data_IF_153964450015
#
_entry.id   IF_153964450015
#
_cell.length_a   1.000
_cell.length_b   1.000
_cell.length_c   1.000
_cell.angle_alpha   90.00
_cell.angle_beta   90.00
_cell.angle_gamma   90.00
#
_symmetry.space_group_name_H-M   'P 1'
#
loop_
_entity.id
_entity.type
_entity.pdbx_description
1 polymer ?
#
# COMPACT_ATOMS: atom_id res chain seq x y z
N UNK A 1 6.39 -20.30 -14.77
CA UNK A 1 5.86 -18.83 -15.56
C UNK A 1 6.18 -18.92 -16.58
N UNK A 2 4.79 -18.08 -17.48
CA UNK A 2 5.74 -17.99 -19.15
C UNK A 2 6.37 -16.75 -18.83
N UNK A 3 7.70 -17.16 -19.33
CA UNK A 3 9.10 -15.57 -19.59
C UNK A 3 8.91 -15.64 -20.63
N UNK A 4 9.72 -14.34 -21.18
CA UNK A 4 10.02 -14.08 -22.30
C UNK A 4 11.59 -14.36 -23.06
N UNK A 5 11.60 -14.23 -24.29
CA UNK A 5 12.52 -15.26 -24.68
C UNK A 5 14.03 -14.46 -24.68
N UNK A 6 13.82 -13.52 -24.53
CA UNK A 6 15.32 -12.40 -24.45
C UNK A 6 14.89 -11.08 -23.94
N UNK A 7 15.72 -10.62 -23.10
CA UNK A 7 15.81 -9.24 -23.08
C UNK A 7 15.70 -8.14 -23.59
N UNK A 8 15.24 -7.23 -23.43
CA UNK A 8 14.64 -6.18 -24.22
C UNK A 8 14.77 -4.38 -23.41
N UNK A 9 14.94 -3.78 -24.49
CA UNK A 9 15.22 -1.83 -23.64
C UNK A 9 14.22 -1.52 -24.33
N UNK A 10 12.99 -1.77 -25.21
CA UNK A 10 11.96 -0.92 -25.81
C UNK A 10 11.47 0.33 -25.22
N UNK A 11 11.35 1.43 -26.00
CA UNK A 11 10.29 2.25 -25.50
C UNK A 11 9.96 3.00 -26.28
N UNK A 12 8.64 3.21 -25.73
CA UNK A 12 7.48 3.30 -26.84
C UNK A 12 6.78 4.60 -25.89
N UNK A 13 6.64 6.25 -26.85
CA UNK A 13 6.66 7.24 -26.62
C UNK A 13 5.27 7.86 -27.37
N UNK A 14 4.00 8.12 -26.35
CA UNK A 14 2.81 9.18 -26.81
C UNK A 14 2.41 10.20 -26.38
N UNK A 15 1.80 11.36 -27.20
CA UNK A 15 1.48 11.91 -26.76
C UNK A 15 0.03 12.44 -26.32
N UNK A 16 -0.07 12.46 -25.16
CA UNK A 16 -1.45 12.70 -24.58
C UNK A 16 -2.18 14.10 -23.91
N UNK A 17 -3.13 14.45 -24.07
CA UNK A 17 -3.55 15.45 -22.59
C UNK A 17 -4.66 14.65 -21.73
N UNK A 18 -5.10 15.17 -20.79
CA UNK A 18 -6.05 15.02 -19.88
C UNK A 18 -6.16 16.22 -18.86
N UNK A 19 -7.43 16.18 -18.14
CA UNK A 19 -8.00 16.74 -17.60
C UNK A 19 -7.95 16.84 -15.93
N UNK A 20 -6.90 17.68 -15.50
CA UNK A 20 -6.60 16.69 -14.22
C UNK A 20 -6.61 18.45 -13.31
N UNK A 21 -7.39 17.97 -11.95
CA UNK A 21 -7.61 19.58 -11.19
C UNK A 21 -8.40 20.84 -11.71
N UNK A 22 -8.97 20.14 -13.09
CA UNK A 22 -9.75 21.36 -13.59
C UNK A 22 -9.12 21.87 -14.71
N UNK A 23 -7.69 21.87 -15.16
CA UNK A 23 -6.59 22.15 -15.97
C UNK A 23 -6.56 21.02 -17.22
N UNK A 24 -6.71 21.80 -18.24
CA UNK A 24 -5.90 20.84 -19.82
C UNK A 24 -4.31 20.70 -19.63
N UNK A 25 -4.00 19.50 -19.19
CA UNK A 25 -2.79 19.08 -19.23
C UNK A 25 -2.05 18.07 -20.26
N UNK A 26 -1.24 18.59 -21.12
CA UNK A 26 -0.38 17.89 -22.04
C UNK A 26 0.88 17.28 -21.18
N UNK A 27 1.07 15.81 -22.05
CA UNK A 27 2.38 15.17 -21.32
C UNK A 27 2.49 13.89 -22.12
N UNK A 28 3.65 13.32 -22.51
CA UNK A 28 4.27 12.59 -22.94
C UNK A 28 3.73 11.28 -22.20
N UNK A 29 3.52 9.54 -22.42
CA UNK A 29 3.52 8.69 -21.93
C UNK A 29 4.72 7.96 -22.15
N UNK A 30 5.42 7.42 -21.77
CA UNK A 30 6.91 6.66 -21.85
C UNK A 30 6.66 5.11 -21.36
N UNK A 31 6.12 4.12 -22.18
CA UNK A 31 6.32 3.03 -21.57
C UNK A 31 7.73 2.33 -22.08
N UNK A 32 8.68 1.74 -20.73
CA UNK A 32 10.30 1.32 -21.00
C UNK A 32 9.99 0.51 -20.70
N UNK A 33 10.74 -1.00 -21.38
CA UNK A 33 11.31 -1.99 -20.18
C UNK A 33 12.93 -1.94 -20.06
N UNK A 34 13.22 -2.61 -18.73
CA UNK A 34 14.20 -1.94 -18.10
C UNK A 34 14.65 -3.78 -17.50
N UNK A 35 15.44 -4.60 -18.10
CA UNK A 35 16.13 -5.65 -17.78
C UNK A 35 16.94 -5.39 -16.68
N UNK A 36 16.71 -6.47 -15.35
CA UNK A 36 17.19 -6.78 -14.27
C UNK A 36 18.16 -7.83 -14.13
N UNK A 37 18.72 -7.55 -13.66
CA UNK A 37 19.87 -8.88 -12.78
C UNK A 37 19.24 -9.20 -11.41
N UNK A 38 19.64 -10.90 -11.73
CA UNK A 38 20.02 -11.30 -10.65
C UNK A 38 21.20 -11.46 -9.69
N UNK A 39 21.37 -11.86 -8.53
CA UNK A 39 22.60 -11.88 -7.43
C UNK A 39 23.81 -12.19 -7.71
N UNK A 40 23.56 -12.98 -9.35
CA UNK A 40 24.60 -13.10 -10.08
C UNK A 40 25.31 -12.48 -11.14
N UNK A 41 24.80 -11.41 -11.06
CA UNK A 41 24.61 -10.26 -12.27
C UNK A 41 24.15 -11.23 -13.45
N UNK A 42 23.98 -11.62 -14.10
CA UNK A 42 22.84 -12.28 -14.55
C UNK A 42 21.23 -11.69 -14.83
N UNK A 43 20.92 -11.29 -16.85
CA UNK A 43 19.69 -10.58 -16.79
C UNK A 43 18.56 -11.53 -16.32
N UNK A 44 17.57 -11.60 -16.08
CA UNK A 44 16.50 -12.46 -14.88
C UNK A 44 15.25 -11.87 -15.11
N UNK A 45 14.74 -10.68 -15.03
CA UNK A 45 13.30 -10.43 -15.82
C UNK A 45 13.43 -8.86 -16.60
N UNK A 46 12.81 -8.61 -17.08
CA UNK A 46 12.45 -7.49 -17.79
C UNK A 46 11.37 -6.75 -16.67
N UNK A 47 11.95 -5.73 -16.19
CA UNK A 47 10.80 -4.63 -15.75
C UNK A 47 10.03 -3.42 -16.53
N UNK A 48 8.78 -3.75 -16.28
CA UNK A 48 8.03 -2.65 -17.10
C UNK A 48 7.40 -1.15 -16.66
N UNK A 49 7.89 -0.08 -16.98
CA UNK A 49 7.70 1.11 -16.56
C UNK A 49 6.44 2.09 -17.22
N UNK A 50 5.51 2.70 -16.90
CA UNK A 50 4.61 3.46 -17.69
C UNK A 50 5.25 5.08 -16.43
N UNK A 51 5.48 6.16 -17.68
CA UNK A 51 5.92 7.26 -16.91
C UNK A 51 5.24 7.99 -17.43
N UNK A 52 4.73 9.51 -16.95
CA UNK A 52 3.79 10.50 -18.03
C UNK A 52 4.65 11.67 -17.27
N UNK A 53 5.42 12.35 -18.55
CA UNK A 53 5.91 13.73 -18.24
C UNK A 53 5.04 14.91 -18.72
N UNK A 54 4.81 15.18 -17.84
CA UNK A 54 4.06 16.91 -18.46
C UNK A 54 5.12 17.74 -19.00
N UNK A 55 4.32 18.08 -19.83
CA UNK A 55 5.08 19.32 -20.60
C UNK A 55 5.08 20.51 -20.01
N UNK A 56 5.90 21.21 -20.20
CA UNK A 56 6.41 22.54 -18.96
C UNK A 56 5.76 23.48 -19.51
N UNK A 57 4.88 24.37 -18.62
CA UNK A 57 4.92 25.53 -19.03
C UNK A 57 6.30 26.36 -19.18
N UNK A 58 6.12 27.36 -19.60
CA UNK A 58 7.57 28.09 -20.19
C UNK A 58 8.72 28.32 -18.56
N UNK A 59 8.02 28.52 -17.55
CA UNK A 59 8.36 29.15 -16.10
C UNK A 59 8.47 28.08 -14.90
N UNK A 60 8.43 26.99 -15.30
CA UNK A 60 8.40 26.19 -14.32
C UNK A 60 9.66 24.90 -14.05
N UNK A 61 10.59 25.41 -12.57
CA UNK A 61 11.65 24.75 -12.89
C UNK A 61 11.89 23.70 -12.42
N UNK A 62 12.62 22.48 -12.23
CA UNK A 62 12.57 21.11 -12.32
C UNK A 62 11.93 20.55 -11.50
N UNK A 63 10.62 19.65 -12.06
CA UNK A 63 9.24 19.42 -11.75
C UNK A 63 9.99 18.06 -10.75
N UNK A 64 9.45 17.82 -9.65
CA UNK A 64 9.62 16.46 -8.54
C UNK A 64 9.43 15.15 -9.41
N UNK A 65 9.53 14.06 -9.35
CA UNK A 65 9.70 12.81 -10.21
C UNK A 65 9.21 11.64 -8.59
N UNK A 66 7.75 11.13 -9.17
CA UNK A 66 7.25 10.07 -8.19
C UNK A 66 7.19 8.78 -8.80
N UNK A 67 7.75 8.12 -7.83
CA UNK A 67 8.04 5.91 -8.31
C UNK A 67 7.27 5.97 -7.47
N UNK A 68 5.99 4.95 -7.96
CA UNK A 68 5.24 4.47 -7.71
C UNK A 68 4.73 2.84 -7.87
N UNK A 69 4.52 2.22 -6.90
CA UNK A 69 4.46 0.57 -6.91
C UNK A 69 3.69 0.42 -5.67
N UNK A 70 2.67 -0.88 -6.18
CA UNK A 70 1.59 -1.25 -5.05
C UNK A 70 3.01 -2.49 -4.92
N UNK A 71 2.15 -3.08 -3.55
CA UNK A 71 2.87 -4.14 -3.01
C UNK A 71 2.88 -5.84 -2.84
N UNK A 72 1.79 -6.24 -2.15
CA UNK A 72 1.53 -7.81 -2.36
C UNK A 72 2.15 -8.69 -1.62
N UNK A 73 3.55 -8.90 -1.61
CA UNK A 73 4.19 -8.96 -2.64
C UNK A 73 3.54 -9.63 -4.15
N UNK A 74 4.19 -9.58 -5.40
CA UNK A 74 3.63 -9.82 -6.36
C UNK A 74 2.19 -9.20 -6.61
N UNK A 75 1.86 -7.73 -6.46
CA UNK A 75 1.23 -6.68 -7.23
C UNK A 75 1.41 -6.06 -8.48
N UNK A 76 0.70 -5.86 -9.44
CA UNK A 76 1.19 -4.88 -10.09
C UNK A 76 1.02 -3.32 -9.94
N UNK A 77 1.79 -2.19 -10.79
CA UNK A 77 1.02 -0.87 -9.86
C UNK A 77 -0.16 -0.78 -10.44
N UNK A 78 -0.72 -1.01 -11.13
CA UNK A 78 -2.18 -0.68 -11.67
C UNK A 78 -3.42 -0.31 -10.45
N UNK A 79 -3.48 -0.63 -9.78
CA UNK A 79 -4.24 -0.19 -8.54
C UNK A 79 -3.88 1.47 -8.48
N UNK A 80 -2.84 1.65 -7.94
CA UNK A 80 -2.26 3.08 -7.56
C UNK A 80 -2.29 3.80 -9.21
N UNK A 81 -1.75 3.17 -9.96
CA UNK A 81 -2.39 3.69 -11.67
C UNK A 81 -3.31 4.20 -11.94
N UNK A 82 -4.64 3.06 -12.32
CA UNK A 82 -5.14 3.54 -13.19
C UNK A 82 -6.52 3.40 -12.05
N UNK A 83 -6.64 3.49 -10.88
CA UNK A 83 -7.39 3.69 -9.34
C UNK A 83 -7.31 4.78 -8.96
N UNK A 84 -5.64 5.58 -8.92
CA UNK A 84 -5.58 6.42 -8.03
C UNK A 84 -5.17 7.50 -8.60
N UNK A 85 -3.78 7.60 -8.81
CA UNK A 85 -2.51 8.48 -9.47
C UNK A 85 -2.44 8.90 -11.28
N UNK A 86 -2.65 8.02 -11.93
CA UNK A 86 -2.51 8.27 -13.24
C UNK A 86 -3.44 8.87 -13.58
N UNK A 87 -2.62 10.12 -14.93
CA UNK A 87 -3.69 10.68 -16.01
C UNK A 87 -5.31 10.36 -16.09
N UNK A 88 -5.32 8.98 -16.28
CA UNK A 88 -6.15 8.63 -16.52
C UNK A 88 -6.77 7.34 -15.59
N UNK A 89 -8.03 7.00 -15.49
CA UNK A 89 -8.71 6.14 -14.17
C UNK A 89 -9.97 5.25 -14.53
N UNK A 90 -9.85 3.97 -14.48
CA UNK A 90 -10.89 2.89 -14.31
C UNK A 90 -11.87 3.68 -13.46
N UNK A 91 -13.06 4.53 -14.14
CA UNK A 91 -14.46 5.34 -13.35
C UNK A 91 -15.46 3.99 -13.35
N UNK A 92 -15.95 4.23 -11.98
CA UNK A 92 -16.85 3.29 -11.93
C UNK A 92 -18.47 4.04 -11.31
N UNK A 93 -19.27 3.78 -12.41
CA UNK A 93 -20.55 4.26 -11.61
C UNK A 93 -21.79 3.54 -11.64
N UNK A 94 -22.42 3.71 -10.58
CA UNK A 94 -23.84 2.52 -9.76
C UNK A 94 -24.59 2.17 -11.36
N UNK A 95 -24.55 1.34 -11.73
CA UNK A 95 -25.33 0.92 -12.93
C UNK A 95 -24.99 1.18 -14.01
N UNK A 96 -23.31 1.11 -14.66
CA UNK A 96 -22.88 1.56 -15.80
C UNK A 96 -21.37 0.43 -15.28
N UNK A 97 -21.18 0.01 -16.60
CA UNK A 97 -20.05 -0.83 -16.94
C UNK A 97 -18.92 0.27 -16.59
N UNK A 98 -17.69 -0.01 -15.66
CA UNK A 98 -16.69 0.68 -15.37
C UNK A 98 -15.54 1.18 -16.96
N UNK A 99 -15.44 2.10 -17.18
CA UNK A 99 -14.45 2.68 -18.38
C UNK A 99 -13.58 3.81 -17.90
N UNK A 100 -12.61 3.87 -18.72
CA UNK A 100 -11.25 4.52 -18.51
C UNK A 100 -11.64 6.34 -18.84
N UNK A 101 -11.39 6.97 -18.49
CA UNK A 101 -11.95 8.55 -18.02
C UNK A 101 -10.58 9.42 -17.65
N UNK A 102 -10.73 10.46 -17.81
CA UNK A 102 -9.67 11.71 -17.43
C UNK A 102 -9.51 11.21 -15.97
N UNK A 103 -8.69 11.27 -14.69
CA UNK A 103 -8.61 11.25 -13.86
C UNK A 103 -8.25 12.61 -13.54
N UNK A 104 -9.45 14.06 -13.05
CA UNK A 104 -9.13 14.59 -11.66
C UNK A 104 -8.04 14.51 -10.91
N UNK A 105 -7.79 13.62 -10.11
CA UNK A 105 -7.18 13.61 -9.18
C UNK A 105 -5.40 12.95 -9.19
N UNK A 106 -5.36 12.76 -10.51
CA UNK A 106 -4.25 12.64 -10.93
C UNK A 106 -2.92 13.65 -10.09
N UNK A 107 -2.23 13.23 -10.09
CA UNK A 107 -0.70 13.96 -9.30
C UNK A 107 0.09 14.93 -10.29
N UNK A 108 -0.20 14.51 -12.12
CA UNK A 108 0.58 14.97 -12.61
C UNK A 108 0.73 16.63 -12.95
N UNK A 109 -0.60 17.26 -12.33
CA UNK A 109 -0.52 18.80 -11.86
C UNK A 109 0.63 19.41 -11.38
N UNK A 110 1.44 18.21 -10.59
CA UNK A 110 2.52 19.11 -9.24
C UNK A 110 3.51 17.97 -9.52
N UNK A 111 3.91 16.93 -10.09
CA UNK A 111 4.95 16.09 -10.57
C UNK A 111 4.69 15.18 -11.38
N UNK A 112 5.95 14.69 -12.27
CA UNK A 112 5.94 13.67 -13.18
C UNK A 112 5.47 12.11 -12.31
N UNK A 113 4.87 11.47 -13.20
CA UNK A 113 4.67 9.72 -12.61
C UNK A 113 5.30 9.06 -13.29
N UNK A 114 6.03 8.07 -12.41
CA UNK A 114 6.56 6.77 -13.29
C UNK A 114 6.13 5.12 -12.50
N UNK A 115 5.29 4.93 -13.19
CA UNK A 115 4.72 3.35 -12.44
C UNK A 115 5.34 2.45 -12.64
N UNK A 116 5.47 1.30 -11.99
CA UNK A 116 6.38 0.19 -12.00
C UNK A 116 5.78 -0.70 -11.41
N UNK A 117 5.81 -1.97 -12.66
CA UNK A 117 5.23 -3.18 -11.94
C UNK A 117 6.71 -4.02 -11.66
N UNK A 118 6.63 -4.25 -10.44
CA UNK A 118 7.92 -5.28 -9.97
C UNK A 118 8.10 -6.33 -10.53
N UNK A 119 9.02 -7.15 -10.77
CA UNK A 119 9.14 -8.51 -11.59
C UNK A 119 8.75 -9.49 -11.03
N UNK A 120 7.49 -10.18 -12.13
CA UNK A 120 6.67 -11.06 -11.99
C UNK A 120 5.04 -10.49 -12.49
N UNK A 121 5.36 -9.05 -12.46
CA UNK A 121 3.47 -8.53 -12.43
C UNK A 121 3.84 -8.10 -13.43
N UNK A 122 2.23 -7.07 -13.29
CA UNK A 122 1.74 -6.97 -14.74
C UNK A 122 2.37 -7.35 -15.85
N UNK A 123 3.02 -7.08 -16.61
CA UNK A 123 4.43 -7.34 -18.10
C UNK A 123 5.49 -7.57 -17.48
N UNK A 124 5.91 -7.30 -16.34
CA UNK A 124 7.37 -7.46 -16.40
C UNK A 124 7.38 -8.77 -15.70
N UNK A 125 8.47 -9.22 -16.90
CA UNK A 125 8.45 -11.09 -17.16
C UNK A 125 9.61 -11.02 -16.72
N UNK A 126 9.80 -12.40 -16.20
CA UNK A 126 11.27 -13.13 -15.83
C UNK A 126 11.99 -13.56 -17.16
N UNK A 127 12.91 -13.85 -17.23
CA UNK A 127 13.75 -14.76 -18.74
C UNK A 127 13.52 -16.15 -18.94
N UNK A 128 12.76 -16.49 -19.83
CA UNK A 128 12.75 -17.91 -19.89
C UNK A 128 14.03 -18.66 -19.63
N UNK A 129 14.09 -19.83 -18.46
CA UNK A 129 15.62 -20.10 -17.97
C UNK A 129 16.21 -19.53 -16.98
N UNK A 130 16.10 -18.38 -17.08
CA UNK A 130 16.92 -17.73 -16.19
C UNK A 130 16.65 -17.81 -14.49
N UNK A 131 17.65 -17.65 -13.80
CA UNK A 131 17.75 -18.12 -11.95
C UNK A 131 16.67 -16.71 -11.78
N UNK A 132 15.46 -16.73 -11.39
CA UNK A 132 14.83 -15.29 -10.71
C UNK A 132 14.76 -15.67 -8.98
N UNK A 133 15.34 -16.97 -8.52
CA UNK A 133 15.02 -16.71 -7.09
C UNK A 133 15.48 -15.45 -6.12
N UNK A 134 16.26 -14.91 -6.38
CA UNK A 134 16.79 -13.83 -5.90
C UNK A 134 15.73 -11.83 -6.04
N UNK A 135 15.41 -12.37 -7.25
CA UNK A 135 14.27 -11.30 -7.43
C UNK A 135 13.33 -11.46 -6.78
N UNK A 136 12.72 -12.92 -5.77
CA UNK A 136 10.95 -12.74 -4.97
C UNK A 136 11.62 -13.16 -3.44
N UNK A 137 12.62 -12.40 -2.98
CA UNK A 137 12.95 -11.65 -1.78
C UNK A 137 12.82 -10.02 -2.01
N UNK A 138 12.85 -9.74 -0.22
CA UNK A 138 12.98 -8.09 0.13
C UNK A 138 13.85 -7.67 -0.33
N UNK A 139 15.39 -8.09 -0.55
CA UNK A 139 16.89 -7.73 -1.08
C UNK A 139 16.57 -7.44 -2.02
N UNK A 140 16.76 -8.57 -2.81
CA UNK A 140 16.67 -8.87 -4.70
C UNK A 140 15.03 -7.88 -5.22
N UNK A 141 14.10 -7.78 -4.78
CA UNK A 141 12.97 -7.06 -5.17
C UNK A 141 13.46 -5.30 -5.23
N UNK A 142 13.71 -4.85 -3.52
CA UNK A 142 14.30 -3.60 -3.58
C UNK A 142 15.22 -3.35 -4.50
N UNK A 143 16.90 -4.16 -4.48
CA UNK A 143 17.75 -4.05 -5.35
C UNK A 143 17.23 -3.77 -6.96
N UNK A 144 16.30 -4.76 -7.25
CA UNK A 144 16.42 -4.39 -8.70
C UNK A 144 14.99 -3.34 -8.86
N UNK A 145 14.27 -3.01 -7.63
CA UNK A 145 13.42 -1.55 -8.43
C UNK A 145 14.40 -0.62 -8.31
N UNK A 146 15.55 -0.55 -6.96
CA UNK A 146 16.12 1.00 -7.11
C UNK A 146 16.89 0.92 -8.19
N UNK A 147 17.61 0.36 -8.85
CA UNK A 147 18.18 0.19 -10.42
C UNK A 147 17.17 0.47 -11.20
N UNK A 148 15.93 0.12 -11.80
CA UNK A 148 15.15 0.95 -12.41
C UNK A 148 14.92 2.08 -12.00
N UNK A 149 14.98 2.28 -11.16
CA UNK A 149 14.88 4.30 -10.91
C UNK A 149 15.84 4.88 -10.99
N UNK A 150 16.97 4.30 -10.72
CA UNK A 150 18.34 5.38 -10.78
C UNK A 150 17.88 5.50 -12.62
N UNK A 151 18.27 3.73 -13.50
CA UNK A 151 18.83 3.66 -15.00
C UNK A 151 17.41 4.76 -15.71
N UNK A 152 15.60 4.93 -14.78
CA UNK A 152 14.90 5.49 -15.68
C UNK A 152 14.98 7.15 -15.50
N UNK A 153 15.88 7.73 -14.38
CA UNK A 153 16.47 8.60 -13.98
C UNK A 153 17.49 9.11 -14.88
N UNK A 154 18.33 8.52 -15.06
CA UNK A 154 19.65 8.48 -16.13
C UNK A 154 18.75 9.09 -17.86
N UNK A 155 18.04 7.85 -17.83
CA UNK A 155 17.69 7.69 -19.18
C UNK A 155 17.17 8.77 -19.98
N UNK A 156 15.85 9.79 -18.73
CA UNK A 156 15.38 10.39 -18.99
C UNK A 156 15.88 12.17 -18.85
N UNK A 157 17.16 12.06 -18.33
CA UNK A 157 18.04 13.40 -17.78
C UNK A 157 17.15 13.62 -16.28
N UNK A 158 16.92 12.92 -15.12
CA UNK A 158 16.09 13.89 -14.00
C UNK A 158 16.91 12.95 -12.92
N UNK A 159 18.63 12.85 -13.34
CA UNK A 159 19.47 12.55 -12.28
C UNK A 159 19.44 13.99 -11.56
N UNK A 160 19.19 15.29 -11.33
CA UNK A 160 18.97 16.41 -10.49
C UNK A 160 17.81 16.82 -10.16
N UNK A 161 16.40 16.22 -10.74
CA UNK A 161 15.09 16.40 -10.15
C UNK A 161 15.06 15.76 -9.17
N UNK A 162 14.01 16.87 -7.79
CA UNK A 162 13.89 15.97 -7.05
C UNK A 162 12.63 14.78 -7.21
N UNK A 163 12.98 13.68 -6.30
CA UNK A 163 12.37 12.40 -6.68
C UNK A 163 11.63 12.20 -5.08
N UNK A 164 10.91 11.41 -4.96
CA UNK A 164 9.94 10.26 -4.29
C UNK A 164 10.07 8.86 -4.42
N UNK A 165 9.65 7.98 -3.43
CA UNK A 165 9.09 7.00 -3.52
C UNK A 165 7.65 7.00 -2.92
N UNK A 166 6.98 6.22 -3.74
CA UNK A 166 5.13 5.91 -3.51
C UNK A 166 4.60 4.69 -3.49
N UNK A 167 4.67 3.87 -2.00
CA UNK A 167 4.46 2.19 -1.66
C UNK A 167 3.64 2.65 -0.83
N UNK A 168 2.49 1.18 -1.63
CA UNK A 168 0.86 0.44 -1.05
C UNK A 168 1.30 -0.70 -0.79
N UNK A 169 0.95 -0.96 0.48
CA UNK A 169 1.21 -2.39 1.35
C UNK A 169 2.33 -3.21 1.41
N UNK A 170 3.04 -3.95 0.86
CA UNK A 170 4.15 -4.37 0.96
C UNK A 170 5.10 -3.20 -0.24
N UNK A 171 4.23 -2.87 -0.74
CA UNK A 171 5.61 -1.45 -1.58
C UNK A 171 5.84 -0.39 -0.57
N UNK A 172 5.13 -0.41 0.53
CA UNK A 172 6.15 0.41 1.68
C UNK A 172 7.40 -0.40 2.16
N UNK A 173 7.25 -1.25 2.83
CA UNK A 173 8.24 -2.23 2.86
C UNK A 173 9.30 -2.38 2.11
N UNK A 174 8.90 -2.00 0.09
CA UNK A 174 9.79 -2.30 -0.68
C UNK A 174 10.52 -0.92 -0.57
N UNK A 175 9.77 0.05 -0.59
CA UNK A 175 10.32 1.88 -0.33
C UNK A 175 11.60 1.96 0.60
N UNK A 176 11.08 1.34 1.77
CA UNK A 176 12.21 1.39 2.89
C UNK A 176 13.38 0.40 3.32
N UNK A 177 13.00 -0.43 2.49
CA UNK A 177 14.27 -1.52 1.89
C UNK A 177 14.93 -0.89 1.05
N UNK A 178 14.75 -0.07 -0.43
CA UNK A 178 15.15 0.60 -1.70
C UNK A 178 16.53 1.98 -0.88
N UNK A 179 16.11 2.22 0.27
CA UNK A 179 16.77 2.99 1.22
C UNK A 179 17.75 2.60 1.63
N UNK A 180 18.06 1.50 1.55
CA UNK A 180 19.35 0.48 2.33
C UNK A 180 19.81 -0.20 0.92
N UNK A 181 18.98 -0.30 0.06
CA UNK A 181 19.56 -1.18 -1.39
C UNK A 181 20.91 -1.32 -1.34
N UNK A 182 21.87 -1.88 -2.15
CA UNK A 182 23.23 -1.74 -2.87
C UNK A 182 22.67 -2.10 -3.88
N UNK A 183 23.07 -1.19 -4.88
CA UNK A 183 22.54 -0.87 -5.83
C UNK A 183 24.36 -1.23 -6.81
N UNK A 184 23.94 -1.48 -8.13
CA UNK A 184 25.42 -1.55 -9.06
C UNK A 184 25.42 0.06 -9.66
N UNK A 185 24.20 0.61 -9.72
CA UNK A 185 24.08 2.12 -9.90
C UNK A 185 23.83 3.28 -8.29
N UNK A 186 24.48 3.42 -7.91
CA UNK A 186 23.46 4.10 -6.48
C UNK A 186 22.77 4.82 -6.48
N UNK A 187 21.83 4.48 -6.14
CA UNK A 187 20.48 5.41 -6.00
C UNK A 187 20.60 6.49 -5.06
N UNK A 188 20.58 7.69 -5.18
CA UNK A 188 20.87 8.57 -3.92
C UNK A 188 19.59 8.73 -2.88
N UNK A 189 19.16 8.69 -1.80
CA UNK A 189 17.98 8.98 -1.10
C UNK A 189 17.68 10.00 -1.13
N UNK A 190 15.67 9.23 -1.70
CA UNK A 190 14.49 10.30 -2.19
C UNK A 190 14.81 11.66 -1.76
N UNK A 191 14.45 12.51 -2.40
CA UNK A 191 13.66 14.09 -1.20
C UNK A 191 12.05 13.64 -0.36
N UNK A 192 11.68 12.81 -0.56
CA UNK A 192 10.75 12.15 0.09
C UNK A 192 10.02 10.28 -0.36
N UNK A 193 9.55 10.14 1.04
CA UNK A 193 8.90 8.80 0.53
C UNK A 193 7.34 8.71 1.52
N UNK A 194 6.38 8.13 0.71
CA UNK A 194 5.20 8.43 1.14
C UNK A 194 4.71 6.97 0.99
N UNK A 195 4.35 6.24 2.10
CA UNK A 195 3.73 5.08 2.97
C UNK A 195 2.33 4.81 2.87
N UNK A 196 1.66 4.53 2.03
CA UNK A 196 0.16 4.09 1.84
C UNK A 196 -0.01 2.81 2.12
N UNK A 197 -1.22 2.82 3.40
CA UNK A 197 -1.32 1.29 4.51
C UNK A 197 -0.12 0.12 4.96
N UNK A 198 0.51 1.28 5.30
CA UNK A 198 2.00 1.25 6.24
C UNK A 198 2.06 -0.62 6.77
N UNK A 199 3.13 -0.81 5.39
CA UNK A 199 3.11 -2.50 6.04
C UNK A 199 4.94 -2.42 6.65
N UNK A 200 5.20 -2.62 7.71
CA UNK A 200 6.63 -2.65 8.25
C UNK A 200 7.41 -3.59 9.55
N UNK A 201 6.14 -4.60 9.64
CA UNK A 201 6.71 -5.67 9.92
C UNK A 201 7.15 -6.05 11.13
N UNK A 202 7.52 -4.70 11.76
CA UNK A 202 8.03 -4.34 13.08
C UNK A 202 7.13 -4.51 14.07
N UNK A 203 6.49 -5.70 14.14
CA UNK A 203 5.31 -6.25 15.63
C UNK A 203 6.35 -6.33 16.61
N UNK A 204 5.41 -5.77 17.67
CA UNK A 204 6.22 -6.07 18.94
C UNK A 204 5.93 -7.41 19.81
N UNK A 205 5.06 -8.41 19.01
CA UNK A 205 5.02 -9.63 20.10
C UNK A 205 3.04 -9.35 20.16
N UNK A 206 2.33 -10.29 20.61
CA UNK A 206 1.26 -10.12 20.88
C UNK A 206 0.37 -9.60 21.37
N UNK A 207 1.00 -9.22 22.53
CA UNK A 207 0.59 -8.17 23.61
C UNK A 207 0.42 -6.53 22.92
N UNK A 208 0.97 -6.40 22.14
CA UNK A 208 1.49 -4.87 21.19
C UNK A 208 0.69 -4.94 20.11
N UNK A 209 0.64 -5.85 19.41
CA UNK A 209 -0.68 -6.71 18.24
C UNK A 209 -1.92 -5.99 18.70
N UNK A 210 -2.53 -6.97 19.18
CA UNK A 210 -4.03 -6.87 19.98
C UNK A 210 -4.08 -5.39 20.54
N UNK A 211 -3.34 -4.50 21.18
CA UNK A 211 -3.58 -3.15 21.38
C UNK A 211 -3.31 -2.11 20.08
N UNK A 212 -2.60 -2.14 19.41
CA UNK A 212 -2.31 -1.80 17.78
C UNK A 212 -4.04 -1.57 16.68
N UNK A 213 -4.30 -3.08 17.06
CA UNK A 213 -5.31 -3.72 16.27
C UNK A 213 -6.76 -2.99 16.67
N UNK A 214 -6.92 -2.97 17.97
CA UNK A 214 -7.84 -2.56 18.81
C UNK A 214 -8.60 -1.27 18.49
N UNK A 215 -8.20 -0.33 17.92
CA UNK A 215 -8.86 1.20 17.47
C UNK A 215 -9.41 0.94 16.15
N UNK A 216 -8.70 0.04 15.13
CA UNK A 216 -9.69 -0.17 14.09
C UNK A 216 -10.55 -1.55 13.79
N UNK A 217 -10.52 -2.66 14.92
CA UNK A 217 -11.86 -3.08 15.09
C UNK A 217 -12.71 -2.42 15.71
N UNK A 218 -12.45 -1.23 16.63
CA UNK A 218 -13.96 -0.61 16.77
C UNK A 218 -13.92 0.22 16.06
N UNK A 219 -13.64 0.78 14.72
CA UNK A 219 -13.84 1.27 13.75
C UNK A 219 -14.68 1.06 12.38
N UNK A 220 -14.75 -0.39 12.28
CA UNK A 220 -15.19 -1.25 11.98
C UNK A 220 -16.77 -1.47 12.36
N UNK A 221 -16.71 -2.13 13.83
CA UNK A 221 -17.63 -2.36 14.67
C UNK A 221 -18.93 -1.09 14.97
N UNK A 222 -18.38 0.18 15.07
CA UNK A 222 -19.05 1.48 14.29
C UNK A 222 -19.49 1.77 13.45
N UNK A 223 -18.81 0.99 12.00
CA UNK A 223 -19.69 1.27 10.72
C UNK A 223 -20.40 0.62 10.51
N UNK A 224 -20.69 -0.70 11.22
CA UNK A 224 -21.44 -1.75 11.26
C UNK A 224 -22.72 -1.55 11.68
N UNK A 225 -22.80 -0.10 12.83
CA UNK A 225 -24.15 0.02 13.93
C UNK A 225 -24.27 -1.21 14.68
N UNK A 226 -22.73 -1.91 15.08
CA UNK A 226 -22.92 -2.85 16.08
C UNK A 226 -22.30 -2.72 17.52
N UNK A 227 -21.80 -1.25 17.32
CA UNK A 227 -22.12 -0.85 18.27
C UNK A 227 -22.78 0.54 18.76
N UNK A 228 -22.91 1.00 20.04
CA UNK A 228 -23.88 2.37 20.09
C UNK A 228 -22.32 3.53 20.10
N UNK A 229 -22.51 3.91 18.66
CA UNK A 229 -21.71 5.36 18.46
C UNK A 229 -21.97 6.52 18.92
N UNK A 230 -23.06 6.76 19.90
CA UNK A 230 -22.82 8.05 20.89
C UNK A 230 -22.53 9.01 20.44
N UNK A 231 -23.10 9.68 19.13
CA UNK A 231 -23.47 10.64 18.57
C UNK A 231 -21.78 11.15 17.76
N UNK A 232 -20.65 9.77 18.01
CA UNK A 232 -18.90 10.41 17.49
C UNK A 232 -19.30 9.91 16.28
N UNK A 233 -18.04 10.70 15.17
CA UNK A 233 -17.20 10.09 13.97
C UNK A 233 -16.55 9.05 14.51
N UNK A 234 -16.33 8.39 13.13
CA UNK A 234 -15.07 7.74 13.06
C UNK A 234 -13.73 7.57 14.05
N UNK A 235 -13.37 8.86 13.34
CA UNK A 235 -12.30 9.02 14.03
C UNK A 235 -12.26 9.64 15.54
N UNK A 236 -13.42 10.39 16.19
CA UNK A 236 -13.62 10.40 17.39
C UNK A 236 -13.47 8.91 18.63
N UNK A 237 -14.13 8.31 17.83
CA UNK A 237 -14.43 6.47 18.22
C UNK A 237 -13.14 6.05 18.14
N UNK A 238 -12.72 6.09 17.03
CA UNK A 238 -10.96 5.43 16.57
C UNK A 238 -9.94 6.00 17.86
N UNK A 239 -10.21 7.46 17.96
CA UNK A 239 -9.31 8.01 18.88
C UNK A 239 -9.54 7.67 20.45
N UNK A 240 -11.07 7.25 20.49
CA UNK A 240 -10.98 6.90 22.21
C UNK A 240 -11.04 5.43 22.41
N UNK A 241 -10.62 4.56 21.43
CA UNK A 241 -10.52 3.19 21.07
C UNK A 241 -8.98 2.95 21.52
N UNK A 242 -8.38 3.75 20.64
CA UNK A 242 -6.69 4.34 20.64
C UNK A 242 -6.17 4.48 22.57
N UNK A 243 -7.03 5.28 23.25
CA UNK A 243 -6.37 5.66 24.59
C UNK A 243 -7.02 4.75 25.26
N UNK A 244 -7.61 4.43 24.83
CA UNK A 244 -8.58 2.88 26.22
C UNK A 244 -7.07 1.44 25.58
N UNK A 245 -7.05 1.51 24.46
CA UNK A 245 -5.78 0.07 23.97
C UNK A 245 -4.77 1.05 24.54
N UNK A 246 -4.30 1.68 24.28
CA UNK A 246 -2.66 2.14 25.60
C UNK A 246 -2.65 2.31 26.85
N UNK A 247 -3.80 2.24 27.29
CA UNK A 247 -4.24 2.82 28.66
C UNK A 247 -4.26 1.25 29.16
N UNK A 248 -5.06 1.52 29.91
CA UNK A 248 -5.94 0.23 30.73
C UNK A 248 -5.78 -1.06 30.08
N UNK A 249 -6.33 -1.46 28.72
CA UNK A 249 -6.12 -2.51 28.07
C UNK A 249 -4.64 -2.97 28.08
N UNK A 250 -3.95 -2.26 28.09
CA UNK A 250 -2.41 -2.77 27.21
C UNK A 250 -2.00 -3.06 28.90
N UNK A 251 -2.38 -2.44 30.38
CA UNK A 251 -1.62 -3.12 31.09
C UNK A 251 -2.06 -4.45 32.04
N UNK A 252 -4.00 -4.93 31.42
CA UNK A 252 -4.43 -5.81 31.63
C UNK A 252 -3.81 -6.93 31.00
N UNK A 253 -3.83 -6.79 29.37
CA UNK A 253 -2.51 -7.69 29.15
C UNK A 253 -1.58 -7.84 29.47
N UNK A 254 -0.32 -7.02 29.91
CA UNK A 254 1.39 -7.15 30.36
C UNK A 254 0.67 -7.95 31.95
N UNK A 255 -0.52 -7.77 32.79
CA UNK A 255 -0.60 -8.79 33.74
C UNK A 255 -1.40 -10.02 34.04
N UNK A 256 -1.97 -10.03 32.41
CA UNK A 256 -1.77 -11.68 32.59
C UNK A 256 -2.85 -12.64 33.37
N UNK A 257 -2.05 -13.31 33.46
CA UNK A 257 -3.32 -14.36 34.62
C UNK A 257 -3.08 -14.06 36.51
N UNK A 258 -2.06 -12.87 36.70
CA UNK A 258 -2.34 -11.99 37.91
C UNK A 258 -3.45 -10.50 37.56
N UNK A 259 -4.05 -10.91 36.51
CA UNK A 259 -5.28 -9.47 36.63
C UNK A 259 -6.36 -10.05 37.51
N UNK A 260 -7.04 -9.32 38.63
CA UNK A 260 -7.67 -9.69 39.41
C UNK A 260 -9.30 -10.01 38.25
N UNK A 261 -9.87 -11.26 38.61
CA UNK A 261 -11.04 -11.50 38.00
C UNK A 261 -12.19 -9.89 37.72
N UNK A 262 -12.41 -9.35 38.78
CA UNK A 262 -13.30 -7.84 38.83
C UNK A 262 -12.90 -7.03 37.97
N UNK A 263 -11.28 -6.82 37.65
CA UNK A 263 -10.61 -5.84 36.72
C UNK A 263 -10.82 -6.55 35.40
N UNK A 264 -10.78 -8.35 35.35
CA UNK A 264 -10.88 -8.83 34.18
C UNK A 264 -12.22 -8.48 33.35
N UNK A 265 -13.42 -8.68 34.08
CA UNK A 265 -15.06 -8.71 33.69
C UNK A 265 -14.91 -7.14 33.32
N UNK A 266 -14.40 -6.22 33.99
CA UNK A 266 -14.41 -4.74 33.34
C UNK A 266 -13.88 -4.16 32.39
N UNK A 267 -12.75 -5.19 32.20
CA UNK A 267 -11.70 -5.01 30.94
C UNK A 267 -12.85 -5.34 29.59
N UNK A 268 -13.18 -7.00 29.60
CA UNK A 268 -13.60 -7.15 28.77
C UNK A 268 -15.40 -6.59 28.24
N UNK A 269 -15.73 -5.84 29.77
CA UNK A 269 -17.28 -5.29 29.17
C UNK A 269 -16.91 -4.26 28.76
N UNK A 270 -15.74 -3.50 28.75
CA UNK A 270 -15.11 -2.04 28.35
C UNK A 270 -14.92 -2.60 26.74
N UNK A 271 -14.04 -3.77 26.45
CA UNK A 271 -13.63 -3.94 24.63
C UNK A 271 -14.86 -4.56 24.26
N UNK A 272 -16.03 -5.21 25.26
CA UNK A 272 -17.24 -6.09 24.20
C UNK A 272 -18.17 -4.09 23.64
N UNK A 273 -18.20 -3.14 24.33
CA UNK A 273 -18.85 -1.65 24.34
C UNK A 273 -17.81 -1.25 22.86
N UNK A 274 -16.90 -1.74 22.60
CA UNK A 274 -16.36 -0.85 21.61
C UNK A 274 -15.88 -1.58 20.55
N UNK A 275 -15.97 -2.66 20.53
CA UNK A 275 -15.82 -3.52 19.40
C UNK A 275 -16.91 -4.74 18.83
N UNK A 276 -17.94 -4.65 19.91
CA UNK A 276 -19.36 -5.35 19.63
C UNK A 276 -19.44 -6.68 19.81
N UNK A 277 -18.09 -7.73 20.25
CA UNK A 277 -18.31 -8.82 20.50
C UNK A 277 -18.47 -9.39 21.98
N UNK A 278 -18.97 -10.23 22.56
CA UNK A 278 -19.31 -10.40 23.82
C UNK A 278 -18.22 -10.65 24.73
N UNK A 279 -18.79 -9.91 26.05
CA UNK A 279 -17.79 -10.00 27.33
C UNK A 279 -17.16 -11.33 27.25
N UNK A 280 -18.11 -12.41 27.66
CA UNK A 280 -17.57 -13.51 28.00
C UNK A 280 -16.73 -14.25 27.08
N UNK A 281 -16.90 -14.07 25.88
CA UNK A 281 -15.88 -14.81 25.15
C UNK A 281 -14.55 -13.59 25.05
N UNK A 282 -14.43 -12.37 25.27
CA UNK A 282 -13.40 -11.79 25.16
C UNK A 282 -12.43 -12.21 27.13
N UNK A 283 -13.84 -12.59 27.91
CA UNK A 283 -12.70 -13.21 29.12
C UNK A 283 -11.94 -14.43 28.84
N UNK A 284 -12.72 -15.36 28.31
CA UNK A 284 -12.48 -16.49 27.73
C UNK A 284 -10.84 -16.89 27.12
N UNK A 285 -10.97 -15.97 26.30
CA UNK A 285 -9.65 -15.35 25.22
C UNK A 285 -8.30 -14.97 26.02
N UNK A 286 -8.92 -14.50 27.44
CA UNK A 286 -7.59 -14.04 28.34
C UNK A 286 -7.48 -12.44 27.40
N UNK A 287 -8.75 -11.44 27.31
CA UNK A 287 -8.41 -10.46 26.53
C UNK A 287 -8.05 -10.28 24.85
N UNK A 288 -7.68 -11.23 24.77
CA UNK A 288 -6.92 -11.46 22.97
C UNK A 288 -7.92 -11.01 22.43
N UNK A 289 -7.70 -10.02 20.99
CA UNK A 289 -8.54 -10.06 20.49
C UNK A 289 -7.72 -11.47 19.21
N UNK A 290 -8.50 -12.12 18.33
CA UNK A 290 -7.85 -12.52 17.14
C UNK A 290 -8.54 -11.95 16.00
N UNK A 291 -7.89 -11.47 15.28
CA UNK A 291 -8.42 -11.18 13.63
C UNK A 291 -9.68 -11.98 13.06
N UNK A 292 -9.28 -13.19 12.97
CA UNK A 292 -10.34 -13.72 12.31
C UNK A 292 -11.97 -14.03 13.37
N UNK A 293 -11.48 -14.22 14.59
CA UNK A 293 -12.85 -14.41 15.60
C UNK A 293 -13.46 -12.86 15.70
N UNK A 294 -12.74 -12.22 15.41
CA UNK A 294 -13.36 -10.65 15.18
C UNK A 294 -14.05 -10.31 13.96
N UNK A 295 -13.49 -11.03 12.26
CA UNK A 295 -14.15 -10.79 11.32
C UNK A 295 -15.41 -11.91 10.89
N UNK A 296 -15.49 -12.92 11.84
CA UNK A 296 -16.68 -13.88 11.76
C UNK A 296 -17.58 -13.44 12.90
N UNK A 297 -16.94 -13.19 14.19
CA UNK A 297 -18.41 -12.39 14.98
C UNK A 297 -18.82 -11.69 14.54
N UNK A 298 -18.35 -10.18 14.60
CA UNK A 298 -18.56 -9.08 14.54
C UNK A 298 -20.08 -9.00 14.00
N UNK A 299 -20.49 -9.59 12.92
CA UNK A 299 -21.88 -9.94 12.04
C UNK A 299 -22.25 -11.05 12.28
N UNK A 300 -22.07 -12.06 13.23
CA UNK A 300 -22.67 -13.42 12.93
C UNK A 300 -24.14 -13.80 13.16
N UNK A 301 -25.09 -12.79 13.68
CA UNK A 301 -26.14 -12.70 14.14
C UNK A 301 -26.54 -12.64 12.65
N UNK A 302 -26.51 -11.89 11.95
CA UNK A 302 -26.81 -11.78 10.58
C UNK A 302 -26.53 -12.62 9.18
N UNK A 303 -25.66 -13.05 9.88
CA UNK A 303 -25.21 -14.68 8.87
C UNK A 303 -23.52 -13.89 7.75
N UNK A 304 -23.48 -13.02 8.29
CA UNK A 304 -22.43 -12.62 7.79
C UNK A 304 -20.79 -12.20 8.34
N UNK A 305 -19.96 -11.97 7.79
CA UNK A 305 -18.63 -11.84 7.97
C UNK A 305 -17.94 -10.73 7.22
N UNK A 306 -16.72 -9.76 8.10
CA UNK A 306 -16.22 -8.39 7.53
C UNK A 306 -14.88 -9.02 6.67
N UNK A 307 -14.40 -7.85 5.56
CA UNK A 307 -13.52 -7.88 5.07
C UNK A 307 -12.15 -7.72 5.66
N UNK A 308 -10.76 -8.51 5.65
CA UNK A 308 -9.82 -7.81 6.13
C UNK A 308 -9.16 -6.63 5.31
N UNK A 309 -8.77 -6.56 4.40
CA UNK A 309 -8.39 -5.52 3.89
C UNK A 309 -9.43 -4.49 3.84
N UNK A 310 -10.47 -4.25 3.86
CA UNK A 310 -11.56 -3.06 3.99
C UNK A 310 -13.12 -4.14 4.90
N UNK A 311 -12.78 -3.99 6.60
CA UNK A 311 -13.89 -3.89 6.91
C UNK A 311 -14.84 -3.79 7.29
N UNK A 312 -15.55 -3.01 6.05
CA UNK A 312 -16.42 -2.62 5.76
C UNK A 312 -17.24 -3.68 4.50
N UNK A 313 -16.54 -3.94 3.90
CA UNK A 313 -17.07 -5.13 3.23
C UNK A 313 -17.29 -6.44 3.46
N UNK A 314 -18.46 -7.20 3.71
CA UNK A 314 -19.74 -7.89 3.79
C UNK A 314 -19.89 -9.40 2.93
N UNK A 315 -19.50 -10.42 3.38
CA UNK A 315 -20.08 -11.42 2.69
C UNK A 315 -20.73 -12.55 3.71
N UNK A 316 -21.83 -13.02 2.77
CA UNK A 316 -22.24 -14.75 3.79
C UNK A 316 -21.15 -15.42 4.29
N UNK A 317 -21.73 -15.93 5.53
CA UNK A 317 -20.62 -16.90 6.17
C UNK A 317 -20.67 -18.15 5.54
N UNK A 318 -21.83 -18.68 4.85
CA UNK A 318 -22.18 -20.03 4.12
C UNK A 318 -21.52 -20.16 3.08
N UNK A 319 -21.30 -18.96 2.57
CA UNK A 319 -21.11 -18.91 1.18
C UNK A 319 -19.27 -18.49 0.92
N UNK A 320 -18.47 -18.74 1.88
CA UNK A 320 -17.28 -17.91 2.42
C UNK A 320 -16.34 -19.41 2.85
N UNK A 321 -15.51 -19.52 2.10
CA UNK A 321 -14.07 -20.03 2.15
C UNK A 321 -13.15 -19.91 3.48
N UNK A 322 -13.14 -20.43 4.30
CA UNK A 322 -12.84 -19.85 6.21
C UNK A 322 -11.15 -19.58 5.93
N UNK A 323 -10.91 -19.37 5.04
CA UNK A 323 -9.33 -19.48 4.58
C UNK A 323 -8.86 -18.18 3.96
N UNK A 324 -8.69 -16.79 4.72
CA UNK A 324 -8.19 -15.77 4.13
C UNK A 324 -6.58 -16.22 3.94
N UNK A 325 -5.81 -15.77 3.06
CA UNK A 325 -6.35 -14.12 2.29
C UNK A 325 -7.50 -14.18 0.81
N UNK A 326 -7.57 -15.94 0.20
CA UNK A 326 -7.93 -15.80 -0.57
C UNK A 326 -9.82 -15.64 -1.09
N UNK A 327 -9.91 -15.32 0.61
CA UNK A 327 -11.18 -15.54 0.45
C UNK A 327 -12.27 -13.70 0.87
N UNK A 328 -11.38 -13.04 1.19
CA UNK A 328 -11.57 -11.64 1.60
C UNK A 328 -12.85 -11.15 0.81
N UNK A 329 -13.87 -10.53 1.39
CA UNK A 329 -14.60 -9.92 0.57
C UNK A 329 -14.62 -8.79 0.16
N UNK A 330 -13.26 -8.04 0.34
CA UNK A 330 -12.73 -7.20 0.04
C UNK A 330 -11.98 -7.12 -1.29
N UNK A 331 -11.77 -8.54 -1.43
CA UNK A 331 -11.10 -7.95 -2.63
C UNK A 331 -11.74 -8.61 -3.95
N UNK A 332 -12.06 -7.19 -4.58
CA UNK A 332 -12.59 -7.90 -6.13
C UNK A 332 -12.01 -7.51 -7.07
N UNK A 333 -10.97 -8.83 -7.46
CA UNK A 333 -10.39 -8.66 -8.62
C UNK A 333 -11.42 -8.48 -9.38
N UNK A 334 -12.37 -7.75 -9.95
CA UNK A 334 -13.03 -8.06 -11.23
C UNK A 334 -11.83 -8.54 -12.68
N UNK A 335 -12.62 -9.30 -13.47
CA UNK A 335 -12.56 -9.71 -14.65
C UNK A 335 -12.48 -8.49 -15.85
N UNK A 336 -13.42 -7.58 -15.56
CA UNK A 336 -13.33 -6.23 -16.70
C UNK A 336 -12.56 -5.54 -16.40
N UNK A 337 -11.82 -5.09 -15.08
CA UNK A 337 -11.37 -4.21 -14.90
C UNK A 337 -10.05 -4.38 -15.65
N UNK A 338 -9.56 -6.01 -15.57
CA UNK A 338 -8.07 -6.14 -16.16
C UNK A 338 -8.38 -6.05 -17.59
N UNK A 339 -9.57 -6.35 -18.47
CA UNK A 339 -9.68 -5.87 -19.72
C UNK A 339 -9.23 -4.34 -19.84
N UNK A 340 -9.99 -3.52 -19.51
CA UNK A 340 -9.97 -2.08 -19.46
C UNK A 340 -7.82 -1.82 -18.98
N UNK A 341 -7.18 -2.06 -18.53
CA UNK A 341 -5.88 -2.20 -18.27
C UNK A 341 -5.34 -2.38 -19.05
N UNK A 342 -5.67 -3.90 -19.83
CA UNK A 342 -5.06 -4.05 -20.72
C UNK A 342 -5.14 -3.11 -22.34
N UNK A 343 -6.35 -3.22 -22.25
CA UNK A 343 -6.96 -2.14 -23.46
C UNK A 343 -6.10 -0.72 -23.28
N UNK A 344 -6.13 -0.03 -22.40
CA UNK A 344 -5.40 0.66 -22.37
C UNK A 344 -3.94 1.26 -22.87
N UNK A 345 -3.22 -0.05 -22.17
CA UNK A 345 -1.65 0.42 -22.47
C UNK A 345 -1.40 -0.75 -23.59
N UNK A 346 -2.40 -1.38 -24.90
CA UNK A 346 -2.37 -1.65 -25.82
C UNK A 346 -2.88 -0.48 -26.95
N UNK A 347 -3.96 0.32 -26.62
CA UNK A 347 -4.31 1.11 -27.30
C UNK A 347 -4.60 2.36 -27.31
N UNK A 348 -3.87 2.75 -25.63
CA UNK A 348 -3.75 4.49 -25.63
C UNK A 348 -2.43 4.35 -26.05
N UNK A 349 -1.46 3.53 -24.66
CA UNK A 349 0.18 4.32 -24.65
C UNK A 349 0.56 3.38 -26.16
N UNK A 350 -0.39 2.47 -26.82
CA UNK A 350 0.72 2.01 -27.98
C UNK A 350 1.69 0.84 -27.97
N UNK A 351 1.66 0.71 -26.59
CA UNK A 351 2.54 -1.04 -26.18
C UNK A 351 2.12 -2.47 -26.34
N UNK A 352 1.98 -2.83 -27.13
CA UNK A 352 1.72 -4.38 -27.68
C UNK A 352 1.81 -5.25 -26.25
N UNK A 353 1.04 -5.35 -25.94
CA UNK A 353 1.12 -6.40 -23.88
C UNK A 353 1.93 -8.12 -24.71
N UNK A 354 3.00 -8.29 -24.07
CA UNK A 354 3.72 -9.77 -24.52
C UNK A 354 2.89 -10.61 -24.19
N UNK A 355 2.10 -10.42 -22.64
CA UNK A 355 1.44 -11.64 -22.24
C UNK A 355 0.19 -10.88 -21.77
N UNK A 356 -0.72 -11.88 -21.54
CA UNK A 356 -1.82 -11.10 -20.17
C UNK A 356 -1.61 -10.05 -19.42
N UNK A 357 -1.81 -8.98 -19.11
CA UNK A 357 -1.38 -8.41 -17.68
C UNK A 357 -1.94 -8.83 -16.53
N UNK A 358 -0.88 -8.96 -15.70
CA UNK A 358 -1.43 -9.67 -14.29
C UNK A 358 -1.45 -8.78 -13.06
N UNK A 359 -2.52 -8.48 -12.77
CA UNK A 359 -2.85 -7.77 -11.59
C UNK A 359 -2.13 -7.95 -10.04
N UNK A 360 -2.48 -9.52 -9.99
CA UNK A 360 -1.65 -10.27 -8.62
C UNK A 360 -1.41 -11.36 -8.90
N UNK A 361 -0.06 -11.63 -9.09
CA UNK A 361 0.49 -12.84 -9.30
C UNK A 361 0.77 -13.39 -7.47
N UNK A 362 0.09 -14.32 -7.03
CA UNK A 362 0.05 -14.54 -5.82
C UNK A 362 0.93 -16.15 -5.37
N UNK A 363 1.36 -16.64 -6.81
CA UNK A 363 2.37 -17.79 -7.04
C UNK A 363 3.68 -16.87 -6.21
N UNK A 364 3.62 -15.65 -6.05
CA UNK A 364 4.96 -15.26 -5.98
C UNK A 364 4.82 -14.74 -4.54
N UNK A 365 3.62 -14.22 -3.94
CA UNK A 365 3.39 -14.09 -2.18
C UNK A 365 3.64 -15.67 -1.99
N UNK A 366 3.09 -16.52 -2.15
CA UNK A 366 3.32 -17.71 -1.76
C UNK A 366 4.99 -18.23 -0.96
N UNK A 367 5.55 -17.58 -2.18
CA UNK A 367 6.96 -17.91 -2.04
C UNK A 367 8.02 -17.07 -1.83
N UNK A 368 7.41 -16.17 -0.81
CA UNK A 368 8.21 -14.74 -0.64
C UNK A 368 9.58 -15.09 -0.31
N UNK A 369 10.56 -14.69 0.06
CA UNK A 369 11.27 -15.02 0.59
C UNK A 369 11.68 -13.52 1.89
N UNK A 370 11.44 -13.43 3.22
CA UNK A 370 11.49 -12.35 3.53
C UNK A 370 12.63 -12.39 4.37
N UNK A 371 13.96 -13.15 4.02
CA UNK A 371 14.93 -13.49 4.53
C UNK A 371 15.06 -14.56 5.60
N UNK A 372 16.04 -15.12 5.74
CA UNK A 372 16.76 -15.98 6.71
C UNK A 372 15.75 -16.69 7.46
N UNK A 373 14.78 -17.51 6.58
CA UNK A 373 13.85 -17.96 6.99
C UNK A 373 12.65 -17.45 8.17
N UNK A 374 12.58 -16.14 7.86
CA UNK A 374 11.76 -15.59 8.81
C UNK A 374 10.43 -15.02 8.21
N UNK A 375 9.10 -14.98 8.62
CA UNK A 375 8.20 -14.21 7.57
C UNK A 375 7.80 -13.09 8.01
N UNK A 376 6.79 -12.69 7.23
CA UNK A 376 6.52 -10.89 7.32
C UNK A 376 6.76 -10.21 8.78
N UNK A 377 5.73 -10.64 9.71
CA UNK A 377 6.13 -10.69 11.02
C UNK A 377 7.60 -10.07 11.52
N UNK A 378 8.76 -10.78 11.27
CA UNK A 378 9.84 -10.99 11.80
C UNK A 378 11.02 -9.95 10.83
N UNK A 379 10.23 -9.46 9.51
CA UNK A 379 11.10 -8.24 9.24
C UNK A 379 10.79 -6.66 9.48
N UNK A 380 11.87 -6.16 9.30
CA UNK A 380 12.32 -5.22 10.00
C UNK A 380 12.29 -4.22 8.99
N UNK A 381 12.19 -2.80 8.76
CA UNK A 381 12.14 -1.37 7.99
C UNK A 381 12.27 -0.08 8.18
N UNK A 382 12.04 0.00 9.46
CA UNK A 382 12.19 1.16 10.12
C UNK A 382 14.14 1.37 10.20
N UNK A 383 14.64 0.29 10.77
CA UNK A 383 16.24 0.81 10.47
C UNK A 383 16.34 1.54 8.97
N UNK A 384 16.42 1.63 7.70
CA UNK A 384 16.42 1.68 6.80
C UNK A 384 16.17 3.31 6.52
N UNK A 385 14.65 3.63 7.09
CA UNK A 385 14.05 4.98 7.15
C UNK A 385 14.41 5.51 8.37
N UNK A 386 15.08 4.97 9.23
CA UNK A 386 15.84 5.64 10.87
C UNK A 386 16.85 6.44 9.79
N UNK A 387 18.14 5.34 9.10
CA UNK A 387 19.53 5.42 8.82
C UNK A 387 19.50 6.84 7.95
N UNK A 388 18.39 6.32 6.78
CA UNK A 388 17.90 7.51 5.97
C UNK A 388 17.70 9.41 6.18
N UNK A 389 16.97 9.18 7.39
CA UNK A 389 16.52 10.53 7.89
C UNK A 389 17.44 11.29 8.40
N UNK A 390 18.64 9.88 9.08
CA UNK A 390 20.08 10.62 9.98
C UNK A 390 20.88 11.18 8.49
N UNK A 391 20.73 10.63 7.71
CA UNK A 391 21.47 11.09 6.09
C UNK A 391 21.26 12.30 5.46
N UNK A 392 19.52 12.12 5.35
CA UNK A 392 19.14 13.03 5.26
C UNK A 392 18.03 13.61 5.72
N UNK A 393 18.36 14.93 6.54
CA UNK A 393 17.28 15.26 7.54
C UNK A 393 16.46 15.98 6.98
N UNK A 394 16.39 16.64 5.22
CA UNK A 394 15.25 17.12 4.65
C UNK A 394 14.15 16.29 4.44
N UNK A 395 14.65 15.12 4.02
CA UNK A 395 13.56 13.74 3.34
C UNK A 395 12.47 14.24 4.06
N UNK A 396 11.64 14.30 3.24
CA UNK A 396 9.63 14.09 3.67
C UNK A 396 9.19 13.25 3.76
N UNK A 397 8.63 12.70 5.36
CA UNK A 397 7.99 11.30 5.17
C UNK A 397 6.15 11.40 5.15
N UNK A 398 6.00 10.87 4.42
CA UNK A 398 4.20 10.99 4.68
C UNK A 398 4.11 9.92 4.73
N UNK A 399 2.74 9.53 5.60
CA UNK A 399 2.08 8.08 6.32
C UNK A 399 0.40 8.15 5.94
N UNK A 400 -0.30 7.42 5.39
CA UNK A 400 -1.52 7.23 5.07
C UNK A 400 -1.99 5.66 5.39
N UNK A 401 -3.47 5.82 5.83
CA UNK A 401 -4.13 4.12 6.18
C UNK A 401 -5.84 4.75 6.26
N UNK A 402 -5.82 3.64 6.24
CA UNK A 402 -7.75 3.46 6.43
C UNK A 402 -7.93 3.09 7.69
N UNK A 403 -9.33 3.83 8.10
CA UNK A 403 -9.56 3.00 9.87
C UNK A 403 -10.04 1.48 9.75
N UNK A 404 -10.12 1.62 8.49
CA UNK A 404 -11.46 -0.02 8.30
C UNK A 404 -10.12 -1.42 8.11
N UNK A 405 -9.00 -0.81 7.76
CA UNK A 405 -7.98 -2.03 7.19
C UNK A 405 -7.54 -2.25 9.08
N UNK A 406 -7.69 -3.89 8.30
CA UNK A 406 -7.37 -4.62 9.48
C UNK A 406 -6.08 -5.69 9.17
N UNK A 407 -5.78 -5.35 7.61
CA UNK A 407 -4.32 -5.95 7.83
C UNK A 407 -3.13 -4.80 7.76
N UNK A 408 -3.15 -3.69 7.49
CA UNK A 408 -2.51 -2.79 7.99
C UNK A 408 -3.14 -1.37 9.36
N UNK A 409 -3.20 -2.07 10.32
CA UNK A 409 -3.56 -1.18 11.00
C UNK A 409 -2.97 0.54 11.29
N UNK A 410 -3.47 1.79 10.85
CA UNK A 410 -3.34 2.96 11.20
C UNK A 410 -1.68 3.27 13.12
N UNK A 411 -2.54 2.74 13.60
CA UNK A 411 -2.36 2.42 14.80
C UNK A 411 -1.11 1.63 15.02
N UNK A 412 -0.82 0.39 14.36
CA UNK A 412 0.59 -0.51 14.52
C UNK A 412 1.20 0.14 13.80
N UNK A 413 1.49 1.21 12.23
CA UNK A 413 2.17 2.14 12.00
C UNK A 413 2.66 3.39 12.39
N UNK A 414 1.83 4.01 13.07
CA UNK A 414 2.42 5.04 13.77
C UNK A 414 3.14 4.32 15.17
N UNK A 415 2.72 3.29 16.14
CA UNK A 415 3.49 2.92 17.05
C UNK A 415 5.03 2.10 16.77
N UNK A 416 4.84 1.69 15.43
CA UNK A 416 6.33 1.39 14.69
C UNK A 416 7.46 2.59 14.76
N UNK A 417 6.70 3.58 13.92
CA UNK A 417 7.31 4.88 13.80
C UNK A 417 8.36 5.69 15.09
N UNK A 418 6.86 6.02 16.05
CA UNK A 418 7.10 6.53 17.30
C UNK A 418 8.03 5.95 18.09
N UNK A 419 8.49 4.66 18.44
CA UNK A 419 9.41 3.65 18.64
C UNK A 419 11.06 3.68 17.94
N UNK A 420 10.54 3.95 16.98
CA UNK A 420 11.66 4.07 15.86
C UNK A 420 12.29 5.37 16.29
N UNK A 421 11.85 6.05 16.70
CA UNK A 421 12.12 7.93 17.40
C UNK A 421 11.87 8.50 15.92
N UNK A 422 10.75 8.38 15.46
CA UNK A 422 10.45 9.18 14.05
C UNK A 422 8.83 9.91 14.54
N UNK A 423 9.10 10.39 15.44
CA UNK A 423 7.76 11.34 16.28
C UNK A 423 6.62 12.08 15.20
N UNK A 424 6.01 12.29 15.26
CA UNK A 424 4.54 13.38 14.82
C UNK A 424 5.54 14.45 14.07
N UNK A 425 6.11 15.02 14.43
CA UNK A 425 6.81 15.90 13.96
C UNK A 425 7.93 16.44 12.41
N UNK A 426 8.38 14.78 12.62
CA UNK A 426 9.29 14.38 11.47
C UNK A 426 8.37 13.59 10.02
N UNK A 427 7.34 13.70 10.56
CA UNK A 427 6.35 13.11 10.11
C UNK A 427 4.80 13.76 9.25
N UNK A 428 4.32 13.40 7.95
CA UNK A 428 2.64 14.02 8.01
C UNK A 428 1.95 13.06 7.76
N UNK A 429 1.31 12.18 8.65
CA UNK A 429 0.51 11.22 8.99
C UNK A 429 -0.85 11.48 8.98
N UNK A 430 -1.32 10.68 8.14
CA UNK A 430 -3.06 11.30 7.65
C UNK A 430 -3.90 9.75 7.76
N UNK A 431 -5.15 9.84 7.92
CA UNK A 431 -6.03 8.80 7.79
C UNK A 431 -7.52 9.08 7.55
N UNK A 432 -8.13 7.98 6.86
CA UNK A 432 -9.49 7.97 6.09
C UNK A 432 -10.61 7.15 6.43
N UNK A 433 -11.33 7.62 6.22
CA UNK A 433 -12.63 6.74 6.27
C UNK A 433 -12.92 5.91 5.24
N UNK A 434 -11.40 4.70 5.02
CA UNK A 434 -11.47 3.92 4.05
C UNK A 434 -10.85 2.31 4.34
N UNK A 435 -10.61 1.99 3.45
CA UNK A 435 -9.74 0.62 3.90
C UNK A 435 -8.31 0.61 3.49
N UNK A 436 -7.99 -0.77 2.93
CA UNK A 436 -6.58 -0.75 2.86
C UNK A 436 -6.52 0.06 1.60
N UNK A 437 -7.01 0.24 0.70
CA UNK A 437 -6.91 1.26 -0.58
C UNK A 437 -8.06 2.01 -0.54
N UNK A 438 -6.77 3.52 0.54
CA UNK A 438 -8.00 4.57 0.55
C UNK A 438 -8.58 5.30 -1.04
N UNK A 439 -7.50 4.78 -1.92
CA UNK A 439 -8.60 5.55 -3.40
C UNK A 439 -9.85 4.70 -3.80
N UNK A 440 -9.86 3.58 -3.10
CA UNK A 440 -11.49 2.59 -3.63
C UNK A 440 -12.61 3.76 -3.09
N UNK A 441 -12.52 4.69 -2.57
CA UNK A 441 -13.74 5.66 -2.25
C UNK A 441 -13.08 6.95 -2.86
N UNK A 442 -14.30 7.25 -3.37
CA UNK A 442 -14.11 8.51 -4.29
C UNK A 442 -13.92 9.96 -3.32
N UNK A 443 -14.55 10.06 -2.35
CA UNK A 443 -14.61 11.10 -1.50
C UNK A 443 -13.10 11.07 -1.06
N UNK A 444 -12.61 9.83 -0.68
CA UNK A 444 -11.32 9.88 0.19
C UNK A 444 -10.08 9.85 -0.80
N UNK A 445 -10.50 9.56 -1.97
CA UNK A 445 -9.50 9.69 -2.58
C UNK A 445 -9.49 11.29 -3.28
N UNK A 446 -10.33 11.85 -3.37
CA UNK A 446 -10.29 13.37 -3.53
C UNK A 446 -9.17 13.74 -2.53
N UNK A 447 -9.60 13.58 -1.41
CA UNK A 447 -9.03 14.21 0.01
C UNK A 447 -7.39 13.70 -0.21
N UNK A 448 -7.17 12.52 -0.47
CA UNK A 448 -5.57 11.45 -0.49
C UNK A 448 -4.95 12.84 -1.46
N UNK A 449 -5.48 12.81 -3.02
CA UNK A 449 -4.74 13.60 -3.81
C UNK A 449 -4.76 15.00 -3.84
N UNK A 450 -5.79 15.49 -3.05
CA UNK A 450 -5.03 16.87 -2.18
C UNK A 450 -3.89 17.01 -1.11
N UNK A 451 -4.37 15.91 -0.08
CA UNK A 451 -2.77 15.58 0.88
C UNK A 451 -1.60 15.30 -0.34
N UNK A 452 -1.61 14.61 -1.12
CA UNK A 452 -0.24 13.97 -1.57
C UNK A 452 0.22 15.09 -2.66
N UNK A 453 -0.66 16.05 -2.80
CA UNK A 453 -0.30 17.23 -4.13
C UNK A 453 0.32 18.06 -3.43
N UNK A 454 -0.31 18.39 -1.93
CA UNK A 454 -0.16 19.59 -0.74
C UNK A 454 2.07 19.26 -0.66
N UNK A 455 1.88 17.48 0.08
CA UNK A 455 3.05 16.65 0.39
C UNK A 455 4.49 17.15 -1.06
N UNK A 456 3.74 16.67 -2.29
CA UNK A 456 5.12 16.64 -3.28
C UNK A 456 5.31 18.20 -3.34
N UNK A 457 4.57 19.13 -3.63
CA UNK A 457 4.93 20.63 -3.67
C UNK A 457 6.28 21.01 -2.21
N UNK A 458 6.50 20.00 -1.42
CA UNK A 458 7.25 20.01 -0.75
C UNK A 458 8.50 19.54 -0.99
N UNK A 459 8.59 18.86 -1.94
CA UNK A 459 9.86 17.92 -2.38
C UNK A 459 11.09 19.00 -3.30
N UNK A 460 12.26 18.65 -2.68
CA UNK A 460 13.45 19.75 -3.36
C UNK A 460 13.55 20.95 -2.85
N UNK A 461 12.43 21.26 -1.76
CA UNK A 461 12.76 22.01 -0.46
C UNK A 461 13.27 22.73 0.46
#
# INVERSE_FOLDING_TARGET
MVGRDAASDEVVVTQHAARIAGRKISYDAIVSEMPVTNDKDETAAVVVTYAYVAKPASDEGERPVLFIFNGGPGASSSPLHLSAFGPVRIAEKQGAPPHLADNPYSLLDVADLVFIDPPGTGVSMPITGADTSSLFSVEGDARAVADVVQRWREANHRTTSPFALVGESYGTARALAMLGAETKTKLPLPDGVALLSLAIGDTSGPIISDVELLPTLAAVAWYHDAVDRRGMTVEQYFAEARQFAEGDYAKALIAGASLKPVERARIAARLSTLIGLPAAQLEQSGLQIDRHTFMLGLLADKGLRTGQLDGRATREIAKSNMHPPFDDPSMTLGAEKGSLIADYINKDLKYPLPSPYRTLNLGINFKWDWGRGRGYSDARFTPYLVQALKQKPAMKLMTVGGYYDITTPVAAGQFALDHAGIGPDRRTSKAYAAGHSVFEDEAELARLAADMRSWARTLGR
#
